data_IF_659651901832
#
_entry.id   IF_659651901832
#
_cell.length_a   1.000
_cell.length_b   1.000
_cell.length_c   1.000
_cell.angle_alpha   90.00
_cell.angle_beta   90.00
_cell.angle_gamma   90.00
#
_symmetry.space_group_name_H-M   'P 1'
#
loop_
_entity.id
_entity.type
_entity.pdbx_description
1 polymer ?
#
# COMPACT_ATOMS: atom_id res chain seq x y z
N UNK A 1 3.25 52.35 17.03
CA UNK A 1 4.13 51.98 17.56
C UNK A 1 4.88 51.22 16.36
N UNK A 2 5.44 51.48 15.55
CA UNK A 2 5.92 51.44 13.76
C UNK A 2 6.69 49.95 14.06
N UNK A 3 6.22 48.84 13.51
CA UNK A 3 7.33 47.50 13.39
C UNK A 3 7.70 47.93 11.73
N UNK A 4 9.18 48.52 11.64
CA UNK A 4 9.45 48.26 10.08
C UNK A 4 10.40 47.28 10.23
N UNK A 5 9.78 46.32 9.61
CA UNK A 5 10.64 45.20 8.73
C UNK A 5 10.80 44.79 7.77
N UNK A 6 12.08 44.85 6.70
CA UNK A 6 12.27 45.21 5.74
C UNK A 6 12.02 44.55 4.58
N UNK A 7 11.87 44.92 3.83
CA UNK A 7 11.54 44.05 2.24
C UNK A 7 12.56 42.87 1.66
N UNK A 8 11.96 41.49 2.10
CA UNK A 8 12.24 40.14 1.69
C UNK A 8 11.17 39.95 0.48
N UNK A 9 11.60 39.68 -0.51
CA UNK A 9 10.15 39.15 -1.41
C UNK A 9 10.25 37.79 -1.24
N UNK A 10 8.81 37.52 -0.77
CA UNK A 10 8.44 36.22 -0.54
C UNK A 10 6.77 36.16 -1.08
N UNK A 11 7.50 34.90 -2.12
CA UNK A 11 6.64 34.90 -3.20
C UNK A 11 5.20 33.61 -2.04
N UNK A 12 4.18 33.87 -2.23
CA UNK A 12 3.30 33.31 -1.69
C UNK A 12 3.00 32.02 -0.83
N UNK A 13 2.58 32.54 0.45
CA UNK A 13 1.83 31.46 0.97
C UNK A 13 2.72 30.46 2.05
N UNK A 14 3.52 31.12 2.90
CA UNK A 14 4.79 30.84 3.99
C UNK A 14 3.84 30.86 5.34
N UNK A 15 2.29 30.29 5.60
CA UNK A 15 1.87 31.03 6.50
C UNK A 15 2.30 29.77 7.77
N UNK A 16 2.57 29.88 8.86
CA UNK A 16 3.45 29.54 9.99
C UNK A 16 2.43 29.41 11.17
N UNK A 17 2.60 28.93 12.26
CA UNK A 17 1.84 28.75 13.65
C UNK A 17 2.76 29.52 14.41
N UNK A 18 2.29 30.78 14.94
CA UNK A 18 3.69 31.30 15.99
C UNK A 18 4.92 31.66 15.50
N UNK A 19 5.89 31.81 16.47
CA UNK A 19 7.23 31.94 15.93
C UNK A 19 8.58 30.98 16.45
N UNK A 20 7.99 29.79 17.27
CA UNK A 20 8.43 28.97 17.54
C UNK A 20 8.43 27.58 16.48
N UNK A 21 10.23 26.86 17.02
CA UNK A 21 10.09 25.46 15.95
C UNK A 21 9.09 24.79 16.84
N UNK A 22 9.35 23.56 16.03
CA UNK A 22 8.75 22.12 16.12
C UNK A 22 9.64 21.76 17.87
N UNK A 23 10.75 21.54 18.00
CA UNK A 23 11.71 21.13 19.26
C UNK A 23 11.12 22.38 20.11
N UNK A 24 10.68 23.46 19.84
CA UNK A 24 9.98 24.57 21.04
C UNK A 24 8.30 24.01 21.19
N UNK A 25 7.90 24.33 20.27
CA UNK A 25 6.67 23.81 20.31
C UNK A 25 6.07 22.62 21.21
N UNK A 26 6.80 21.44 20.95
CA UNK A 26 6.36 19.97 21.38
C UNK A 26 6.67 20.23 22.54
N UNK A 27 6.86 21.33 23.56
CA UNK A 27 7.51 21.18 25.08
C UNK A 27 6.51 21.65 25.55
N UNK A 28 5.19 22.48 25.00
CA UNK A 28 4.20 23.09 25.61
C UNK A 28 2.53 22.10 24.66
N UNK A 29 2.29 21.31 25.45
CA UNK A 29 1.31 20.52 25.16
C UNK A 29 -0.47 21.26 25.70
N UNK A 30 0.00 22.40 25.75
CA UNK A 30 -1.44 22.94 25.99
C UNK A 30 -1.72 24.04 24.68
N UNK A 31 -0.41 24.44 23.87
CA UNK A 31 -0.30 25.42 22.77
C UNK A 31 0.13 24.93 21.49
N UNK A 32 0.35 23.76 21.45
CA UNK A 32 0.85 22.48 20.49
C UNK A 32 -0.04 22.58 19.82
N UNK A 33 0.26 22.91 18.16
CA UNK A 33 -1.33 22.92 17.36
C UNK A 33 -1.16 21.48 16.67
N UNK A 34 -0.96 20.72 16.55
CA UNK A 34 -0.89 19.51 15.73
C UNK A 34 -1.64 18.74 16.86
N UNK A 35 -2.85 18.11 16.43
CA UNK A 35 -3.96 17.44 17.76
C UNK A 35 -4.23 16.31 17.04
N UNK A 36 -3.59 15.51 16.10
CA UNK A 36 -3.55 14.13 15.51
C UNK A 36 -2.27 13.36 15.64
N UNK A 37 -2.68 12.05 16.53
CA UNK A 37 -1.58 10.93 16.58
C UNK A 37 -0.73 10.61 15.13
N UNK A 38 -1.11 10.61 14.42
CA UNK A 38 -0.65 10.45 12.72
C UNK A 38 -0.52 11.89 12.49
N UNK A 39 -0.40 12.90 12.76
CA UNK A 39 0.43 14.09 12.51
C UNK A 39 1.82 14.37 12.67
N UNK A 40 2.32 15.18 12.48
CA UNK A 40 3.82 15.21 12.35
C UNK A 40 4.02 17.00 12.44
N UNK A 41 4.91 17.48 12.97
CA UNK A 41 5.35 19.25 12.98
C UNK A 41 6.29 19.34 11.71
N UNK A 42 6.44 20.43 10.92
CA UNK A 42 7.24 20.49 10.30
C UNK A 42 7.79 22.08 10.67
N UNK A 43 8.79 22.30 10.86
CA UNK A 43 9.42 23.77 11.54
C UNK A 43 9.17 24.71 9.49
N UNK A 44 8.87 26.08 10.11
CA UNK A 44 8.43 27.11 8.78
C UNK A 44 9.45 27.12 8.31
N UNK A 45 9.42 28.00 7.85
CA UNK A 45 10.76 28.20 6.40
C UNK A 45 11.79 29.41 7.00
N UNK A 46 13.08 29.06 7.11
CA UNK A 46 13.79 29.91 7.89
C UNK A 46 13.80 29.69 9.48
N UNK A 47 13.28 28.41 10.09
CA UNK A 47 13.11 27.80 10.91
C UNK A 47 11.93 29.39 12.07
N UNK A 48 11.36 29.75 11.21
CA UNK A 48 10.65 30.69 12.04
C UNK A 48 9.13 29.67 12.10
N UNK A 49 8.46 29.80 13.48
CA UNK A 49 7.54 28.68 13.30
C UNK A 49 6.92 27.51 12.80
N UNK A 50 5.92 27.06 12.79
CA UNK A 50 6.05 25.64 12.11
C UNK A 50 4.32 25.52 11.67
N UNK A 51 4.58 24.39 11.25
CA UNK A 51 2.90 23.48 10.38
C UNK A 51 2.96 22.44 10.70
N UNK A 52 1.68 22.01 10.98
CA UNK A 52 1.69 20.41 11.08
C UNK A 52 0.85 19.78 9.48
N UNK A 53 1.69 18.53 9.79
CA UNK A 53 0.93 17.67 8.52
C UNK A 53 0.55 16.71 8.63
N UNK A 54 -0.21 15.76 7.92
CA UNK A 54 -0.57 14.24 8.30
C UNK A 54 0.72 13.42 7.65
N UNK A 55 1.18 12.68 8.91
CA UNK A 55 2.11 11.37 8.29
C UNK A 55 1.92 11.21 7.08
N UNK A 56 3.43 10.52 6.62
CA UNK A 56 3.34 9.50 5.32
C UNK A 56 2.11 8.46 5.27
N UNK A 57 1.36 8.16 4.24
CA UNK A 57 0.65 7.44 4.44
C UNK A 57 -1.17 7.65 4.71
N UNK A 58 -1.33 8.95 5.38
CA UNK A 58 -1.94 9.57 5.84
C UNK A 58 -2.97 11.05 5.30
N UNK A 59 -3.94 11.23 5.41
CA UNK A 59 -4.63 12.31 4.69
C UNK A 59 -5.77 12.90 5.58
N UNK A 60 -5.89 14.20 5.68
CA UNK A 60 -6.64 15.34 6.58
C UNK A 60 -6.12 16.72 6.85
N UNK A 61 -7.07 16.71 8.07
CA UNK A 61 -6.78 17.67 8.78
C UNK A 61 -6.00 17.75 10.16
N UNK A 62 -4.38 18.03 9.90
CA UNK A 62 -3.66 17.74 11.43
C UNK A 62 -4.19 18.12 12.59
N UNK A 63 -4.96 19.73 12.57
CA UNK A 63 -5.00 20.50 13.98
C UNK A 63 -5.81 19.92 14.54
N UNK A 64 -7.18 18.64 13.81
CA UNK A 64 -7.96 18.08 14.20
C UNK A 64 -7.97 17.03 15.63
N UNK A 65 -8.73 16.64 16.31
CA UNK A 65 -8.34 14.83 17.07
C UNK A 65 -9.21 13.76 16.05
N UNK A 66 -7.89 13.13 15.23
CA UNK A 66 -8.72 12.31 14.37
C UNK A 66 -8.83 12.67 12.81
N UNK A 67 -8.07 13.68 12.97
CA UNK A 67 -8.17 14.36 11.63
C UNK A 67 -7.46 13.85 10.45
N UNK A 68 -6.71 13.25 10.94
CA UNK A 68 -5.30 12.55 9.79
C UNK A 68 -6.17 11.08 9.24
N UNK A 69 -6.72 10.53 8.76
CA UNK A 69 -7.39 9.09 7.98
C UNK A 69 -6.11 8.61 6.96
N UNK A 70 -6.23 7.41 7.69
CA UNK A 70 -5.35 6.12 7.02
C UNK A 70 -5.68 6.62 5.13
N UNK A 71 -4.28 6.84 4.37
CA UNK A 71 -4.94 6.59 2.58
C UNK A 71 -4.82 5.42 2.19
N UNK A 72 -6.24 4.84 1.95
CA UNK A 72 -6.33 3.01 1.27
C UNK A 72 -5.67 3.42 -0.25
N UNK A 73 -4.56 2.70 -0.53
CA UNK A 73 -3.64 3.21 -1.62
C UNK A 73 -4.49 2.16 -2.46
N UNK A 74 -4.93 1.02 -1.60
CA UNK A 74 -5.48 -0.33 -3.21
C UNK A 74 -6.52 0.29 -3.11
N UNK A 75 -7.19 0.85 -2.67
CA UNK A 75 -9.10 1.63 -3.26
C UNK A 75 -8.16 2.69 -4.53
N UNK A 76 -7.92 3.49 -4.20
CA UNK A 76 -7.36 4.93 -4.78
C UNK A 76 -6.67 4.29 -5.88
N UNK A 77 -5.85 3.24 -6.22
CA UNK A 77 -5.03 2.63 -7.17
C UNK A 77 -3.86 2.97 -7.48
N UNK A 78 -3.35 3.55 -6.05
CA UNK A 78 -2.01 3.73 -6.39
C UNK A 78 -0.85 3.25 -5.26
N UNK A 79 -1.29 2.12 -5.26
CA UNK A 79 -0.55 1.05 -4.82
C UNK A 79 0.32 0.57 -6.14
N UNK A 80 2.01 0.39 -5.53
CA UNK A 80 2.80 -0.01 -6.64
C UNK A 80 2.86 -1.82 -6.75
N UNK A 81 1.34 -2.33 -6.36
CA UNK A 81 1.93 -4.20 -6.64
C UNK A 81 1.45 -4.20 -8.22
N UNK A 82 2.01 -5.61 -8.12
CA UNK A 82 1.73 -6.49 -9.45
C UNK A 82 0.71 -7.26 -9.47
N UNK A 83 0.11 -7.65 -8.21
CA UNK A 83 -0.52 -8.79 -8.09
C UNK A 83 -1.89 -8.14 -7.13
N UNK A 84 -1.57 -8.53 -5.97
CA UNK A 84 -3.08 -8.51 -4.67
C UNK A 84 -2.62 -6.79 -3.87
N UNK A 85 -2.83 -5.76 -3.60
CA UNK A 85 -2.84 -5.20 -2.52
C UNK A 85 -3.45 -5.48 -1.63
N UNK A 86 -2.78 -5.26 -0.38
CA UNK A 86 -3.90 -5.57 1.06
C UNK A 86 -2.92 -4.17 1.81
N UNK A 87 -4.14 -3.52 2.08
CA UNK A 87 -4.25 -1.86 2.72
C UNK A 87 -3.85 -2.47 4.35
N UNK A 88 -3.19 -1.25 4.68
CA UNK A 88 -2.45 -1.47 6.03
C UNK A 88 -2.64 0.07 6.32
N UNK A 89 -2.83 0.14 8.01
CA UNK A 89 -2.54 1.38 8.75
C UNK A 89 -1.13 2.00 8.38
N UNK A 90 -1.05 3.13 7.65
CA UNK A 90 0.16 4.01 6.96
C UNK A 90 0.47 3.42 5.47
N UNK A 91 -0.21 2.73 5.17
CA UNK A 91 0.53 2.04 3.45
C UNK A 91 -0.39 0.62 3.24
N UNK A 92 0.14 -0.19 2.38
CA UNK A 92 -0.04 -1.34 1.88
C UNK A 92 1.35 -2.15 1.85
N UNK A 93 0.48 -3.17 1.56
CA UNK A 93 1.26 -4.53 1.30
C UNK A 93 0.62 -4.84 0.02
N UNK A 94 2.02 -5.83 -0.73
CA UNK A 94 1.52 -6.48 -1.81
C UNK A 94 1.96 -8.01 -1.84
N UNK A 95 0.63 -8.66 -1.99
CA UNK A 95 0.70 -10.42 -1.81
C UNK A 95 0.95 -10.89 -3.13
N UNK A 96 1.43 -11.99 -3.46
CA UNK A 96 1.81 -12.93 -4.27
C UNK A 96 1.13 -14.06 -4.62
N UNK A 97 0.48 -13.96 -5.28
CA UNK A 97 -0.75 -15.02 -5.60
C UNK A 97 0.13 -16.28 -6.24
N UNK A 98 1.16 -15.97 -6.52
CA UNK A 98 2.04 -17.45 -7.01
C UNK A 98 1.98 -18.29 -6.04
N UNK A 99 2.57 -18.36 -4.66
CA UNK A 99 2.16 -19.69 -4.09
C UNK A 99 1.25 -20.53 -3.72
N UNK A 100 0.21 -19.30 -3.90
CA UNK A 100 -1.33 -20.33 -3.37
C UNK A 100 -1.90 -20.85 -4.91
N UNK A 101 -1.41 -20.49 -6.13
CA UNK A 101 -1.39 -20.99 -7.67
C UNK A 101 -0.64 -22.25 -7.81
N UNK A 102 0.42 -21.41 -6.91
CA UNK A 102 1.55 -23.72 -7.40
C UNK A 102 1.35 -24.23 -6.29
N UNK A 103 0.65 -23.80 -5.39
CA UNK A 103 0.08 -25.16 -4.23
C UNK A 103 -1.14 -25.90 -4.34
N UNK A 104 -1.91 -24.98 -4.81
CA UNK A 104 -3.50 -25.49 -5.79
C UNK A 104 -2.90 -26.23 -6.78
N UNK A 105 -1.94 -24.99 -7.71
CA UNK A 105 -1.70 -26.36 -8.80
C UNK A 105 -1.09 -27.40 -8.59
N UNK A 106 -0.10 -27.84 -8.16
CA UNK A 106 0.76 -28.80 -7.31
C UNK A 106 -0.50 -30.00 -6.95
N UNK A 107 -1.16 -29.29 -5.86
CA UNK A 107 -2.53 -30.11 -5.36
C UNK A 107 -3.26 -31.04 -6.44
N UNK A 108 -3.51 -30.05 -7.41
CA UNK A 108 -4.54 -30.28 -8.34
C UNK A 108 -3.35 -31.10 -9.49
N UNK A 109 -2.43 -31.06 -10.07
CA UNK A 109 -1.18 -31.77 -10.21
C UNK A 109 -1.33 -33.44 -9.95
N UNK A 110 -0.76 -33.06 -8.61
CA UNK A 110 -0.66 -34.32 -7.90
C UNK A 110 -1.90 -35.20 -7.58
N UNK A 111 -3.43 -34.67 -8.00
CA UNK A 111 -4.36 -35.12 -7.96
C UNK A 111 -4.99 -35.68 -9.22
N UNK A 112 -4.27 -35.28 -10.39
CA UNK A 112 -3.99 -35.45 -11.64
C UNK A 112 -3.41 -36.64 -12.31
N UNK A 113 -2.42 -36.93 -11.83
CA UNK A 113 -1.14 -37.84 -11.42
C UNK A 113 -1.73 -39.34 -10.65
N UNK A 114 -2.79 -39.54 -11.05
CA UNK A 114 -3.67 -40.79 -9.82
C UNK A 114 -4.75 -41.11 -10.35
N UNK A 115 -4.78 -41.37 -11.63
CA UNK A 115 -5.87 -41.66 -13.00
C UNK A 115 -5.33 -41.83 -14.24
N UNK A 116 -5.36 -43.29 -14.15
CA UNK A 116 -4.75 -43.88 -15.78
C UNK A 116 -3.20 -44.66 -15.81
N UNK A 117 -3.03 -45.48 -14.80
CA UNK A 117 -2.33 -46.76 -14.91
C UNK A 117 -2.78 -47.66 -16.13
N UNK A 118 -2.20 -48.14 -17.32
CA UNK A 118 -2.51 -48.52 -18.51
C UNK A 118 -3.04 -47.60 -19.63
N UNK A 119 -2.25 -48.06 -20.68
CA UNK A 119 -1.95 -48.95 -21.49
C UNK A 119 -0.40 -49.31 -22.35
N UNK A 120 0.12 -49.97 -22.91
CA UNK A 120 1.46 -50.34 -23.49
C UNK A 120 2.35 -51.22 -23.09
N UNK A 121 2.23 -52.55 -23.19
CA UNK A 121 3.46 -53.20 -22.85
C UNK A 121 2.85 -54.99 -24.23
N UNK A 122 3.78 -54.24 -25.26
CA UNK A 122 3.96 -55.58 -26.09
C UNK A 122 3.56 -56.35 -27.00
N UNK A 123 3.91 -55.85 -27.88
CA UNK A 123 4.04 -57.03 -29.47
C UNK A 123 3.66 -58.77 -29.22
N UNK A 124 2.91 -59.15 -30.22
CA UNK A 124 3.34 -60.61 -31.29
C UNK A 124 1.67 -61.23 -31.12
N UNK A 125 1.18 -61.41 -32.39
CA UNK A 125 1.02 -62.81 -32.89
C UNK A 125 -0.61 -63.18 -32.81
N UNK A 126 -1.77 -62.96 -33.63
CA UNK A 126 -2.30 -64.26 -34.01
C UNK A 126 -3.55 -64.47 -33.45
N UNK A 127 -4.78 -64.05 -33.80
CA UNK A 127 -5.52 -65.04 -34.47
C UNK A 127 -7.47 -64.56 -34.70
N UNK A 128 -7.61 -63.76 -35.60
CA UNK A 128 -8.59 -64.35 -36.30
C UNK A 128 -9.91 -64.20 -35.94
N UNK A 129 -11.01 -63.11 -36.18
CA UNK A 129 -12.26 -63.40 -35.85
C UNK A 129 -13.11 -62.20 -36.75
N UNK A 130 -13.89 -62.07 -37.91
CA UNK A 130 -14.55 -61.79 -38.59
C UNK A 130 -14.68 -59.78 -38.62
N UNK A 131 -14.28 -59.69 -39.94
CA UNK A 131 -14.74 -57.96 -40.54
C UNK A 131 -15.68 -59.10 -41.34
N UNK A 132 -16.94 -58.37 -41.62
CA UNK A 132 -17.60 -58.50 -43.28
C UNK A 132 -19.31 -57.78 -42.78
N UNK A 133 -19.65 -56.89 -42.52
CA UNK A 133 -20.87 -56.14 -43.67
C UNK A 133 -20.21 -54.79 -44.08
N UNK A 134 -20.30 -54.44 -45.56
CA UNK A 134 -19.79 -53.45 -46.28
C UNK A 134 -19.79 -53.50 -47.80
N UNK A 135 -20.90 -53.71 -48.47
CA UNK A 135 -21.28 -53.47 -49.99
C UNK A 135 -20.93 -54.82 -50.61
#
# INVERSE_FOLDING_TARGET
MEVKDKNYGINTSDWVIGNKTCAEADQDSNSYACKDLNSECIDGPRSVGYRCRCKDGYEGNPYLNAGCNDINECERKTDDCEHECNNTQGGYNCTDKTLIKYILGKITLSSYYHIDTYPFYFMTGCLCSWCKYGI
#
